data_IF_943195047809
#
_entry.id   IF_943195047809
#
_cell.length_a   1.000
_cell.length_b   1.000
_cell.length_c   1.000
_cell.angle_alpha   90.00
_cell.angle_beta   90.00
_cell.angle_gamma   90.00
#
_symmetry.space_group_name_H-M   'P 1'
#
loop_
_entity.id
_entity.type
_entity.pdbx_description
1 polymer ?
#
# COMPACT_ATOMS: atom_id res chain seq x y z
N UNK A 1 4.12 -17.31 4.16
CA UNK A 1 3.70 -16.86 3.13
C UNK A 1 4.91 -15.49 3.36
N UNK A 2 5.97 -14.80 2.46
CA UNK A 2 6.46 -13.77 2.92
C UNK A 2 5.24 -12.82 1.94
N UNK A 3 5.23 -11.64 2.37
CA UNK A 3 4.33 -10.49 2.09
C UNK A 3 5.03 -10.26 0.95
N UNK A 4 4.11 -9.71 0.17
CA UNK A 4 5.43 -8.95 -0.91
C UNK A 4 5.59 -7.19 -0.13
N UNK A 5 6.67 -7.36 -1.17
CA UNK A 5 7.05 -5.44 -0.30
C UNK A 5 6.32 -4.62 -1.47
N UNK A 6 5.02 -4.05 -0.49
CA UNK A 6 4.17 -3.61 -1.00
C UNK A 6 5.13 -1.65 -0.84
N UNK A 7 5.83 -1.65 -0.22
CA UNK A 7 6.63 -0.20 -0.50
C UNK A 7 7.23 -0.62 -0.96
N UNK A 8 8.05 0.13 -1.76
CA UNK A 8 9.00 0.59 -2.76
C UNK A 8 10.18 0.91 -1.98
N UNK A 9 11.42 0.65 -1.68
CA UNK A 9 12.64 0.73 -1.06
C UNK A 9 13.07 2.15 -2.15
N UNK A 10 13.40 2.89 -1.56
CA UNK A 10 13.69 4.53 -2.89
C UNK A 10 15.63 4.38 -2.32
N UNK A 11 15.91 4.72 -4.03
CA UNK A 11 17.29 5.25 -3.58
C UNK A 11 17.26 6.38 -5.07
N UNK A 12 17.58 7.67 -4.61
CA UNK A 12 18.02 7.90 -5.29
C UNK A 12 19.29 7.85 -6.42
N UNK A 13 20.03 7.67 -5.84
CA UNK A 13 21.38 7.06 -6.88
C UNK A 13 20.72 6.08 -7.81
N UNK A 14 20.09 4.83 -7.55
CA UNK A 14 19.31 4.26 -8.22
C UNK A 14 18.44 4.03 -9.49
N UNK A 15 17.50 5.49 -9.16
CA UNK A 15 17.09 6.43 -9.87
C UNK A 15 18.01 7.20 -11.02
N UNK A 16 18.53 7.98 -10.58
CA UNK A 16 19.40 9.11 -11.42
C UNK A 16 20.50 7.83 -12.14
N UNK A 17 20.70 6.74 -11.75
CA UNK A 17 21.75 6.40 -12.55
C UNK A 17 20.96 5.66 -13.84
N UNK A 18 19.76 4.72 -13.75
CA UNK A 18 18.74 4.38 -14.57
C UNK A 18 18.52 5.62 -15.46
N UNK A 19 17.78 6.67 -15.22
CA UNK A 19 17.93 8.41 -16.04
C UNK A 19 18.81 8.35 -16.73
N UNK A 20 20.62 8.33 -16.37
CA UNK A 20 21.07 8.67 -17.11
C UNK A 20 21.34 7.58 -18.05
N UNK A 21 22.06 6.15 -17.77
CA UNK A 21 21.09 5.37 -19.02
C UNK A 21 20.55 5.53 -20.15
N UNK A 22 18.98 5.85 -19.83
CA UNK A 22 18.18 5.90 -20.36
C UNK A 22 18.58 7.23 -21.25
N UNK A 23 19.28 8.18 -21.18
CA UNK A 23 19.64 9.41 -21.46
C UNK A 23 20.70 8.92 -22.88
N UNK A 24 21.08 8.18 -22.37
CA UNK A 24 22.58 8.16 -23.17
C UNK A 24 22.00 6.63 -24.51
N UNK A 25 20.97 6.12 -24.01
CA UNK A 25 19.99 5.19 -24.76
C UNK A 25 19.43 5.82 -25.64
N UNK A 26 18.96 7.13 -25.46
CA UNK A 26 18.23 7.52 -26.76
C UNK A 26 18.90 8.76 -27.47
N UNK A 27 19.92 9.36 -26.87
CA UNK A 27 21.31 9.89 -27.61
C UNK A 27 22.33 9.81 -27.49
N UNK A 28 22.90 9.08 -28.10
CA UNK A 28 24.78 8.43 -28.12
C UNK A 28 25.35 10.05 -27.36
N UNK A 29 25.16 10.81 -28.21
CA UNK A 29 25.90 11.89 -28.09
C UNK A 29 26.22 12.40 -26.58
N UNK A 30 25.64 11.88 -25.57
CA UNK A 30 25.50 12.39 -24.15
C UNK A 30 26.94 11.19 -23.88
N UNK A 31 26.81 10.31 -24.99
CA UNK A 31 28.22 9.56 -24.10
C UNK A 31 29.50 10.23 -23.15
N UNK A 32 29.56 9.86 -22.00
CA UNK A 32 30.34 10.48 -21.04
C UNK A 32 29.93 11.62 -20.39
N UNK A 33 28.46 11.73 -20.02
CA UNK A 33 28.27 12.82 -19.09
C UNK A 33 29.35 12.98 -17.80
N UNK A 34 29.91 14.88 -18.24
CA UNK A 34 30.65 15.39 -16.99
C UNK A 34 29.23 15.82 -16.26
N UNK A 35 29.90 16.05 -14.52
CA UNK A 35 28.94 16.62 -13.85
C UNK A 35 28.90 18.07 -14.01
N UNK A 36 29.92 18.85 -14.93
CA UNK A 36 29.25 20.13 -15.73
C UNK A 36 28.10 19.97 -16.64
N UNK A 37 27.75 19.38 -16.98
CA UNK A 37 26.81 19.08 -18.15
C UNK A 37 25.76 19.79 -17.25
N UNK A 38 24.84 20.46 -18.30
CA UNK A 38 23.58 21.04 -18.10
C UNK A 38 22.43 20.10 -17.60
N UNK A 39 22.58 19.06 -18.46
CA UNK A 39 21.95 17.72 -18.80
C UNK A 39 21.60 16.86 -17.50
N UNK A 40 23.30 16.76 -16.56
CA UNK A 40 23.49 16.43 -15.56
C UNK A 40 22.45 17.21 -13.98
N UNK A 41 22.59 18.40 -14.08
CA UNK A 41 22.07 19.33 -13.21
C UNK A 41 20.33 18.73 -13.56
N UNK A 42 19.94 18.77 -14.96
CA UNK A 42 18.51 18.77 -14.64
C UNK A 42 17.99 16.95 -14.48
N UNK A 43 18.57 16.13 -14.90
CA UNK A 43 18.57 14.50 -14.30
C UNK A 43 18.65 14.76 -12.79
N UNK A 44 19.57 15.62 -12.43
CA UNK A 44 19.71 15.51 -10.69
C UNK A 44 18.30 15.84 -10.16
N UNK A 45 17.53 16.88 -11.03
CA UNK A 45 16.68 17.73 -10.04
C UNK A 45 15.18 16.92 -10.23
N UNK A 46 15.18 16.04 -11.99
CA UNK A 46 14.43 15.21 -12.27
C UNK A 46 14.38 13.82 -10.98
N UNK A 47 15.11 13.50 -11.24
CA UNK A 47 15.51 12.48 -10.07
C UNK A 47 14.86 12.87 -9.08
N UNK A 48 15.50 13.22 -8.31
CA UNK A 48 14.00 14.41 -6.90
C UNK A 48 13.32 14.59 -6.91
N UNK A 49 12.58 14.79 -8.24
CA UNK A 49 10.96 14.87 -7.74
C UNK A 49 10.37 13.89 -8.47
N UNK A 50 11.25 12.99 -8.77
CA UNK A 50 10.72 11.10 -8.90
C UNK A 50 10.62 10.37 -7.74
N UNK A 51 11.88 10.67 -6.92
CA UNK A 51 11.78 9.99 -5.56
C UNK A 51 11.15 10.84 -4.27
N UNK A 52 10.80 11.67 -4.96
CA UNK A 52 9.22 13.02 -4.01
C UNK A 52 7.94 12.43 -4.05
N UNK A 53 7.77 11.38 -5.49
CA UNK A 53 6.17 11.44 -6.03
C UNK A 53 6.79 10.11 -6.01
N UNK A 54 7.47 9.24 -5.84
CA UNK A 54 7.31 7.43 -5.49
C UNK A 54 7.09 7.47 -3.85
N UNK A 55 7.52 8.61 -3.12
CA UNK A 55 8.01 8.29 -1.46
C UNK A 55 5.91 8.69 -0.82
N UNK A 56 5.63 9.60 -1.86
CA UNK A 56 4.06 10.54 -1.90
C UNK A 56 2.86 9.12 -1.98
N UNK A 57 3.66 8.60 -3.23
CA UNK A 57 2.59 6.82 -3.11
C UNK A 57 2.78 6.09 -2.27
N UNK A 58 3.91 5.94 -1.91
CA UNK A 58 4.55 4.91 -0.54
C UNK A 58 3.05 5.16 0.59
N UNK A 59 3.51 6.70 1.11
CA UNK A 59 2.61 7.44 2.47
C UNK A 59 1.03 6.87 2.13
N UNK A 60 0.79 7.33 0.38
CA UNK A 60 -0.63 7.17 0.39
C UNK A 60 -1.16 5.51 0.45
N UNK A 61 -0.31 4.57 -0.26
CA UNK A 61 -0.87 2.96 0.09
C UNK A 61 -0.59 2.47 1.31
N UNK A 62 0.39 3.33 2.33
CA UNK A 62 0.69 3.22 3.74
C UNK A 62 -1.11 3.64 4.39
N UNK A 63 -1.12 4.27 4.11
CA UNK A 63 -2.42 5.25 4.61
C UNK A 63 -3.54 4.30 4.72
N UNK A 64 -3.88 3.46 3.15
CA UNK A 64 -4.69 2.53 2.78
C UNK A 64 -4.83 1.30 3.53
N UNK A 65 -3.28 1.21 3.86
CA UNK A 65 -3.20 -0.51 4.71
C UNK A 65 -3.81 -0.57 6.11
N UNK A 66 -4.63 -1.38 6.51
CA UNK A 66 -5.18 -1.55 8.11
C UNK A 66 -4.05 -1.72 9.35
N UNK A 67 -2.99 -2.64 8.99
CA UNK A 67 -1.58 -2.45 9.06
C UNK A 67 -1.38 -0.89 9.67
N UNK A 68 -1.16 0.00 8.53
CA UNK A 68 -0.61 0.97 8.57
C UNK A 68 -1.16 1.96 9.00
N UNK A 69 -2.35 2.62 8.50
CA UNK A 69 -3.22 3.31 8.63
C UNK A 69 -3.73 3.90 9.76
N UNK A 70 -3.38 5.23 10.27
CA UNK A 70 -3.73 6.30 11.92
C UNK A 70 -4.98 7.18 11.65
N UNK A 71 -5.13 7.07 12.60
CA UNK A 71 -6.33 8.39 13.11
C UNK A 71 -7.32 8.84 11.70
N UNK A 72 -7.38 9.59 11.16
CA UNK A 72 -8.79 9.67 10.49
C UNK A 72 -8.88 8.50 9.29
N UNK A 73 -7.50 8.34 8.58
CA UNK A 73 -7.26 7.25 7.33
C UNK A 73 -7.67 5.78 8.01
N UNK A 74 -7.37 5.08 9.27
CA UNK A 74 -7.95 4.16 10.26
C UNK A 74 -9.45 4.17 10.03
N UNK A 75 -10.11 5.52 10.40
CA UNK A 75 -11.60 5.61 10.53
C UNK A 75 -12.42 5.40 9.58
N UNK A 76 -11.95 6.01 7.98
CA UNK A 76 -12.31 5.86 6.76
C UNK A 76 -12.17 4.68 6.01
N UNK A 77 -11.13 3.54 6.96
CA UNK A 77 -10.97 2.39 6.56
C UNK A 77 -12.26 1.43 7.46
N UNK A 78 -12.47 2.15 8.65
CA UNK A 78 -13.36 1.35 9.65
C UNK A 78 -14.77 1.08 8.88
N UNK A 79 -15.09 2.31 7.78
CA UNK A 79 -16.56 2.64 7.39
C UNK A 79 -16.60 1.19 6.61
N UNK A 80 -15.61 0.83 5.72
CA UNK A 80 -16.20 -0.60 4.98
C UNK A 80 -15.77 -1.93 5.51
N UNK A 81 -16.01 -2.01 6.86
CA UNK A 81 -16.42 -3.21 7.59
C UNK A 81 -17.30 -2.56 8.77
N UNK A 82 -18.34 -1.42 8.54
CA UNK A 82 -19.28 -0.70 9.09
C UNK A 82 -19.13 -0.73 10.44
N UNK A 83 -18.03 -0.22 11.05
CA UNK A 83 -17.56 -0.12 12.67
C UNK A 83 -17.27 1.20 12.38
N UNK A 84 -17.53 2.23 13.62
CA UNK A 84 -17.63 3.22 14.05
C UNK A 84 -16.23 2.97 15.14
N UNK A 85 -15.72 3.90 15.41
CA UNK A 85 -14.13 4.26 16.74
C UNK A 85 -15.74 4.63 17.59
N UNK A 86 -14.84 4.33 18.69
CA UNK A 86 -15.04 4.56 20.40
C UNK A 86 -14.55 6.40 20.52
N UNK A 87 -15.38 6.82 21.46
CA UNK A 87 -14.89 8.30 21.70
C UNK A 87 -13.38 8.39 22.60
N UNK A 88 -12.45 8.85 22.11
CA UNK A 88 -10.96 8.88 23.13
C UNK A 88 -10.08 6.85 22.81
N UNK A 89 -10.19 6.23 22.25
CA UNK A 89 -10.28 4.96 21.64
C UNK A 89 -8.87 5.23 20.53
N UNK A 90 -8.06 4.40 21.09
CA UNK A 90 -6.58 4.64 20.40
C UNK A 90 -6.44 3.62 19.43
N UNK A 91 -5.58 4.02 17.86
CA UNK A 91 -5.56 3.31 16.93
C UNK A 91 -4.98 1.87 16.66
N UNK A 92 -4.61 1.17 18.14
CA UNK A 92 -3.94 0.29 18.23
C UNK A 92 -4.95 -1.02 18.49
N UNK A 93 -5.36 -0.75 19.50
CA UNK A 93 -6.88 -1.15 19.97
C UNK A 93 -8.50 -1.15 19.17
N UNK A 94 -8.67 -0.03 18.20
CA UNK A 94 -9.60 -0.04 16.97
C UNK A 94 -8.95 -0.68 15.98
N UNK A 95 -7.82 -0.95 15.58
CA UNK A 95 -7.33 -2.08 14.33
C UNK A 95 -7.66 -2.99 14.87
N UNK A 96 -7.64 -3.65 16.24
CA UNK A 96 -7.59 -5.05 16.87
C UNK A 96 -9.11 -5.12 16.51
N UNK A 97 -10.10 -4.77 16.78
CA UNK A 97 -11.02 -4.96 17.27
C UNK A 97 -11.68 -5.14 15.67
N UNK A 98 -11.41 -4.17 14.89
CA UNK A 98 -12.23 -4.28 13.10
C UNK A 98 -11.01 -5.96 12.82
N UNK A 99 -9.77 -6.03 12.93
CA UNK A 99 -9.72 -7.66 12.98
C UNK A 99 -10.03 -8.97 13.47
N UNK A 100 -10.67 -8.25 14.68
CA UNK A 100 -11.89 -9.39 15.49
C UNK A 100 -12.90 -9.13 14.46
N UNK A 101 -13.92 -8.32 14.08
CA UNK A 101 -15.07 -8.53 13.33
C UNK A 101 -15.06 -8.68 11.77
N UNK A 102 -13.99 -8.59 11.37
CA UNK A 102 -13.86 -9.25 9.93
C UNK A 102 -13.39 -10.69 10.08
N UNK A 103 -12.73 -11.19 10.77
CA UNK A 103 -12.91 -12.43 11.13
C UNK A 103 -14.17 -13.74 11.78
N UNK A 104 -15.05 -12.39 12.61
CA UNK A 104 -16.28 -12.90 13.02
C UNK A 104 -17.10 -13.13 12.15
N UNK A 105 -17.22 -12.26 10.64
CA UNK A 105 -18.31 -12.01 9.97
C UNK A 105 -17.91 -13.48 8.74
N UNK A 106 -16.95 -13.77 8.94
CA UNK A 106 -16.16 -15.14 8.16
C UNK A 106 -16.94 -16.47 8.39
N UNK A 107 -17.04 -16.33 10.10
CA UNK A 107 -17.62 -17.39 11.08
C UNK A 107 -18.86 -17.65 11.10
N UNK A 108 -19.90 -16.65 10.75
CA UNK A 108 -21.40 -16.06 10.86
C UNK A 108 -21.25 -16.64 9.39
N UNK A 109 -20.71 -16.84 8.67
CA UNK A 109 -21.44 -16.56 6.94
C UNK A 109 -21.17 -18.29 6.64
N UNK A 110 -20.02 -18.91 6.97
CA UNK A 110 -19.43 -20.08 7.55
C UNK A 110 -20.94 -21.32 8.24
N UNK A 111 -21.04 -20.92 9.21
CA UNK A 111 -22.15 -21.34 10.22
C UNK A 111 -23.64 -20.82 9.41
N UNK A 112 -23.45 -20.11 8.55
CA UNK A 112 -24.81 -20.20 7.84
C UNK A 112 -24.86 -21.02 7.07
N UNK A 113 -23.95 -20.98 6.50
CA UNK A 113 -23.72 -22.11 5.21
C UNK A 113 -23.97 -23.21 5.51
N UNK A 114 -23.28 -24.08 6.34
CA UNK A 114 -23.68 -25.14 7.19
C UNK A 114 -25.43 -25.75 7.83
N UNK A 115 -25.72 -24.16 8.15
CA UNK A 115 -27.30 -25.03 8.84
C UNK A 115 -27.75 -25.07 7.36
N UNK A 116 -27.89 -23.73 6.72
CA UNK A 116 -28.60 -24.24 5.35
C UNK A 116 -28.69 -25.52 4.86
N UNK A 117 -27.12 -25.90 4.77
CA UNK A 117 -26.31 -27.47 4.30
C UNK A 117 -27.32 -28.80 4.98
N UNK A 118 -27.28 -28.39 6.44
CA UNK A 118 -27.67 -29.44 7.50
C UNK A 118 -29.16 -29.52 7.20
N UNK A 119 -29.88 -28.17 7.54
CA UNK A 119 -31.49 -28.08 6.98
C UNK A 119 -32.18 -29.05 5.07
N UNK A 120 -30.79 -28.76 4.64
CA UNK A 120 -31.34 -29.17 3.44
C UNK A 120 -31.01 -30.70 3.23
N UNK A 121 -29.84 -31.39 4.29
CA UNK A 121 -29.63 -33.20 4.33
C UNK A 121 -31.22 -33.46 5.17
N UNK A 122 -31.52 -32.65 6.04
CA UNK A 122 -32.79 -33.10 6.58
C UNK A 122 -33.99 -33.00 6.26
N UNK A 123 -34.02 -32.64 5.54
CA UNK A 123 -35.30 -32.46 4.39
C UNK A 123 -35.13 -33.55 3.48
N UNK A 124 -33.90 -34.19 3.18
CA UNK A 124 -34.55 -35.39 1.59
C UNK A 124 -34.35 -36.61 2.52
N UNK A 125 -34.74 -36.42 4.18
CA UNK A 125 -35.41 -37.91 4.63
C UNK A 125 -36.80 -37.78 5.12
#
# INVERSE_FOLDING_TARGET
>A
MEQPNIIEKLSFEEIFSRMKEELVRRDETFSGLVESDPAMKVLEVAAWRELLLRQRINEAVKSNLLKFAMGEDLDNLAEFYGVEREKGEDDERFRKELKQRYLAGEQEEIIGIMHCQQIRELKMH
#
